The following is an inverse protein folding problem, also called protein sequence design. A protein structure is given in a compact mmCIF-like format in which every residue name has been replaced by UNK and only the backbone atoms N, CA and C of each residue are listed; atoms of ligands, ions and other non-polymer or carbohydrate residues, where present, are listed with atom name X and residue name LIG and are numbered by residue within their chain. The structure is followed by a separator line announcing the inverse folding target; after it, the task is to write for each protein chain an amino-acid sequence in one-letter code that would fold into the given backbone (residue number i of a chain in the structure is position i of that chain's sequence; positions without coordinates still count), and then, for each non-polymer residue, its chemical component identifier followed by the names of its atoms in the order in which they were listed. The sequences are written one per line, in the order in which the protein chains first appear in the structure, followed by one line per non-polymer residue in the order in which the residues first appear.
data_IF_203670275598
#
_entry.id   IF_203670275598
#
_cell.length_a   1.000
_cell.length_b   1.000
_cell.length_c   1.000
_cell.angle_alpha   90.00
_cell.angle_beta   90.00
_cell.angle_gamma   90.00
#
_symmetry.space_group_name_H-M   'P 1'
#
loop_
_entity.id
_entity.type
_entity.pdbx_description
1 polymer ?
#
# COMPACT_ATOMS: atom_id res chain seq x y z
N UNK A 1 42.26 27.19 -9.92
CA UNK A 1 41.38 26.04 -9.79
C UNK A 1 41.35 26.01 -7.91
N UNK A 2 41.70 26.66 -7.68
CA UNK A 2 41.19 27.23 -6.40
C UNK A 2 40.09 27.69 -5.83
N UNK A 3 39.04 28.31 -6.81
CA UNK A 3 37.33 28.49 -6.79
C UNK A 3 36.38 27.49 -6.42
N UNK A 4 36.29 26.56 -7.12
CA UNK A 4 35.55 25.37 -7.04
C UNK A 4 35.64 24.57 -5.56
N UNK A 5 36.75 24.49 -5.12
CA UNK A 5 36.87 23.66 -4.25
C UNK A 5 36.25 24.37 -2.38
N UNK A 6 36.42 25.55 -2.72
CA UNK A 6 36.29 26.44 -1.59
C UNK A 6 34.21 27.03 -1.50
N UNK A 7 33.94 26.46 -2.75
CA UNK A 7 32.27 26.76 -3.04
C UNK A 7 31.87 25.13 -2.78
N UNK A 8 32.43 23.94 -3.17
CA UNK A 8 32.18 22.98 -2.15
C UNK A 8 32.35 22.54 -0.78
N UNK A 9 33.43 23.11 -0.52
CA UNK A 9 33.53 23.09 1.31
C UNK A 9 32.42 23.76 1.92
N UNK A 10 32.27 24.89 1.29
CA UNK A 10 31.04 26.21 2.20
C UNK A 10 29.75 25.06 1.73
N UNK A 11 29.31 24.44 0.53
CA UNK A 11 28.13 24.19 0.86
C UNK A 11 28.28 22.65 2.05
N UNK A 12 29.27 22.29 2.07
CA UNK A 12 28.91 20.89 2.68
C UNK A 12 28.70 21.72 4.10
N UNK A 13 29.20 22.71 4.89
CA UNK A 13 29.30 23.09 5.34
C UNK A 13 27.66 23.50 6.19
N UNK A 14 27.32 24.41 5.20
CA UNK A 14 25.91 24.67 5.49
C UNK A 14 24.58 23.89 5.59
N UNK A 15 25.38 21.95 4.65
CA UNK A 15 24.52 21.60 5.03
C UNK A 15 24.63 20.49 6.40
N UNK A 16 26.04 20.45 6.85
CA UNK A 16 26.34 19.84 8.23
C UNK A 16 25.22 20.89 9.19
N UNK A 17 25.61 22.23 9.18
CA UNK A 17 25.13 22.91 9.78
C UNK A 17 23.52 23.36 10.28
N UNK A 18 23.04 22.79 9.01
CA UNK A 18 21.29 23.03 8.80
C UNK A 18 21.31 21.16 9.74
N UNK A 19 21.71 20.24 9.07
CA UNK A 19 21.53 18.71 10.05
C UNK A 19 21.29 18.93 11.24
N UNK A 20 22.50 19.87 12.10
CA UNK A 20 23.36 19.80 13.41
C UNK A 20 22.01 20.44 14.00
N UNK A 21 21.99 22.06 13.10
CA UNK A 21 20.73 22.94 14.14
C UNK A 21 19.51 22.13 13.93
N UNK A 22 18.96 21.48 12.90
CA UNK A 22 17.77 20.33 12.42
C UNK A 22 17.77 19.49 14.31
N UNK A 23 18.92 18.71 14.45
CA UNK A 23 18.93 17.66 15.62
C UNK A 23 19.35 18.26 16.69
N UNK A 24 19.92 19.62 17.24
CA UNK A 24 20.06 20.04 18.29
C UNK A 24 18.96 20.80 18.98
N UNK A 25 17.96 21.29 18.25
CA UNK A 25 16.75 22.33 18.64
C UNK A 25 15.50 21.84 18.90
N UNK A 26 15.85 19.97 19.24
CA UNK A 26 14.66 19.33 19.81
C UNK A 26 13.61 19.33 18.77
N UNK A 27 14.21 19.33 17.35
CA UNK A 27 12.66 19.94 16.53
C UNK A 27 11.77 18.56 16.59
N UNK A 28 10.91 18.07 17.77
CA UNK A 28 10.27 16.65 17.38
C UNK A 28 9.52 17.26 16.02
N UNK A 29 9.55 16.26 15.08
CA UNK A 29 9.10 16.10 13.31
C UNK A 29 7.61 17.20 13.72
N UNK A 30 8.05 17.96 13.65
CA UNK A 30 6.36 19.00 13.27
C UNK A 30 6.15 18.66 12.20
N UNK A 31 5.10 17.92 12.19
CA UNK A 31 3.99 17.55 11.00
C UNK A 31 4.59 18.26 9.65
N UNK A 32 5.43 18.11 8.69
CA UNK A 32 4.86 18.95 7.66
C UNK A 32 4.31 18.86 7.41
N UNK A 33 2.87 19.51 6.85
CA UNK A 33 1.84 19.54 5.91
C UNK A 33 2.22 18.57 5.17
N UNK A 34 2.01 17.18 4.63
CA UNK A 34 2.17 16.76 3.73
C UNK A 34 1.57 17.76 2.49
N UNK A 35 2.47 18.46 1.20
CA UNK A 35 1.73 18.82 0.43
C UNK A 35 0.65 17.80 0.16
N UNK A 36 -1.05 18.87 0.34
CA UNK A 36 -2.03 17.79 -0.31
C UNK A 36 -2.15 17.32 -1.65
N UNK A 37 -0.95 18.36 -2.18
CA UNK A 37 -0.42 17.52 -3.82
C UNK A 37 1.03 17.01 -3.52
N UNK A 38 0.73 15.62 -3.75
CA UNK A 38 1.87 14.77 -3.29
C UNK A 38 2.72 14.71 -4.89
N UNK A 39 3.00 15.77 -5.20
CA UNK A 39 4.15 16.05 -6.34
C UNK A 39 5.68 15.71 -5.80
N UNK A 40 5.81 15.22 -5.18
CA UNK A 40 7.21 14.55 -4.31
C UNK A 40 7.63 13.67 -3.74
N UNK A 41 6.95 12.47 -4.21
CA UNK A 41 7.08 11.17 -3.95
C UNK A 41 8.17 10.77 -5.10
N UNK A 42 9.50 11.68 -4.05
CA UNK A 42 10.81 9.92 -4.51
C UNK A 42 11.84 9.29 -3.61
N UNK A 43 12.24 8.22 -3.65
CA UNK A 43 11.47 7.44 -5.18
C UNK A 43 10.66 6.40 -4.96
N UNK A 44 10.34 6.22 -6.46
CA UNK A 44 9.41 5.25 -6.98
C UNK A 44 9.77 3.73 -6.79
N UNK A 45 9.12 3.25 -5.54
CA UNK A 45 9.52 1.85 -4.91
C UNK A 45 9.10 0.71 -6.19
N UNK A 46 10.48 0.28 -7.17
CA UNK A 46 10.72 -0.57 -8.47
C UNK A 46 9.51 -1.74 -8.32
N UNK A 47 8.59 -2.24 -8.74
CA UNK A 47 8.20 -3.52 -8.64
C UNK A 47 8.97 -4.82 -8.79
N UNK A 48 10.24 -4.15 -9.73
CA UNK A 48 11.72 -5.41 -10.07
C UNK A 48 11.81 -5.96 -8.87
N UNK A 49 13.14 -7.15 -9.14
CA UNK A 49 13.90 -8.10 -8.09
C UNK A 49 13.20 -9.47 -7.56
N UNK A 50 13.89 -9.36 -6.86
CA UNK A 50 13.35 -11.29 -6.55
C UNK A 50 12.52 -10.94 -5.27
N UNK A 51 11.18 -11.75 -5.76
CA UNK A 51 10.33 -12.29 -4.40
C UNK A 51 10.71 -12.18 -3.54
N UNK A 52 11.43 -13.14 -2.96
CA UNK A 52 12.04 -13.19 -1.72
C UNK A 52 13.23 -12.00 -0.97
N UNK A 53 13.52 -11.33 -1.77
CA UNK A 53 14.14 -9.99 -1.33
C UNK A 53 13.29 -8.95 -1.01
N UNK A 54 12.02 -8.71 -1.77
CA UNK A 54 10.56 -8.09 -1.61
C UNK A 54 10.05 -8.75 0.01
N UNK A 55 9.51 -9.56 -0.09
CA UNK A 55 9.05 -10.23 1.13
C UNK A 55 10.12 -9.84 2.49
N UNK A 56 11.21 -10.11 2.23
CA UNK A 56 12.22 -9.98 3.55
C UNK A 56 12.22 -7.98 3.50
N UNK A 57 12.09 -7.39 2.70
CA UNK A 57 11.64 -5.86 2.54
C UNK A 57 10.23 -5.26 3.31
N UNK A 58 9.44 -5.96 2.64
CA UNK A 58 8.00 -6.31 3.58
C UNK A 58 8.33 -6.24 5.27
N UNK A 59 8.94 -7.36 5.11
CA UNK A 59 9.04 -7.62 6.88
C UNK A 59 9.52 -6.77 7.55
N UNK A 60 11.10 -5.86 7.04
CA UNK A 60 12.12 -5.34 7.57
C UNK A 60 11.32 -3.78 7.54
N UNK A 61 10.44 -3.38 6.77
CA UNK A 61 10.19 -1.94 6.35
C UNK A 61 8.92 -1.71 6.16
N UNK A 62 8.07 -2.67 5.98
CA UNK A 62 6.56 -2.99 6.05
C UNK A 62 5.96 -1.96 4.94
N UNK A 63 6.63 -2.50 3.81
CA UNK A 63 6.31 -2.31 2.77
C UNK A 63 7.53 -2.63 1.60
N UNK A 64 7.19 -3.40 0.16
CA UNK A 64 7.58 -3.91 -0.90
C UNK A 64 6.50 -3.78 -2.26
N UNK A 65 7.33 -3.96 -3.43
CA UNK A 65 6.69 -4.26 -4.37
C UNK A 65 7.17 -5.67 -5.11
N UNK A 66 6.40 -6.19 -5.98
CA UNK A 66 7.28 -7.21 -7.04
C UNK A 66 7.01 -8.22 -6.04
N UNK A 67 5.82 -8.70 -5.19
CA UNK A 67 5.07 -9.49 -4.43
C UNK A 67 4.61 -10.85 -5.27
N UNK A 68 4.27 -10.54 -6.86
CA UNK A 68 3.75 -11.91 -7.46
C UNK A 68 3.18 -11.00 -8.88
N UNK A 69 2.33 -11.58 -9.61
CA UNK A 69 2.31 -10.88 -11.06
C UNK A 69 1.11 -11.61 -11.57
N UNK A 70 0.18 -11.19 -11.79
CA UNK A 70 -1.33 -11.14 -12.53
C UNK A 70 -1.64 -11.12 -13.84
N UNK A 71 -1.83 -11.96 -14.88
CA UNK A 71 -2.03 -11.60 -16.06
C UNK A 71 -2.77 -10.34 -16.25
N UNK A 72 -2.60 -9.57 -17.21
CA UNK A 72 -3.63 -8.23 -17.40
C UNK A 72 -4.66 -8.40 -17.59
N UNK A 73 -5.25 -9.80 -18.31
CA UNK A 73 -6.55 -9.82 -18.39
C UNK A 73 -7.51 -10.42 -17.47
N UNK A 74 -6.91 -11.12 -16.18
CA UNK A 74 -7.35 -11.59 -15.02
C UNK A 74 -7.56 -10.29 -14.50
N UNK A 75 -6.23 -9.09 -14.32
CA UNK A 75 -6.28 -7.59 -13.66
C UNK A 75 -7.89 -7.04 -14.77
N UNK A 76 -8.26 -6.83 -15.79
CA UNK A 76 -9.56 -6.94 -16.69
C UNK A 76 -10.67 -7.00 -15.90
N UNK A 77 -10.58 -8.63 -15.78
CA UNK A 77 -12.14 -8.94 -15.46
C UNK A 77 -12.38 -8.78 -13.62
N UNK A 78 -10.92 -8.51 -12.83
CA UNK A 78 -11.17 -7.67 -11.79
C UNK A 78 -11.71 -6.63 -11.81
N UNK A 79 -11.03 -6.14 -12.62
CA UNK A 79 -12.14 -4.21 -12.94
C UNK A 79 -13.00 -4.37 -13.15
N UNK A 80 -13.46 -5.23 -14.02
CA UNK A 80 -15.22 -5.39 -14.82
C UNK A 80 -16.00 -5.61 -13.35
N UNK A 81 -15.66 -6.63 -12.98
CA UNK A 81 -16.83 -6.90 -11.36
C UNK A 81 -16.44 -5.81 -10.57
N UNK A 82 -15.25 -5.30 -10.22
CA UNK A 82 -15.68 -3.96 -9.36
C UNK A 82 -16.17 -2.79 -10.24
N UNK A 83 -16.09 -2.57 -11.27
CA UNK A 83 -17.20 -1.84 -11.80
C UNK A 83 -18.66 -2.01 -11.46
N UNK A 84 -18.95 -3.19 -11.98
CA UNK A 84 -20.27 -3.80 -12.09
C UNK A 84 -20.82 -3.73 -10.30
N UNK A 85 -19.88 -3.95 -9.87
CA UNK A 85 -20.24 -4.32 -8.15
C UNK A 85 -20.41 -3.44 -7.13
N UNK A 86 -19.88 -2.17 -7.61
CA UNK A 86 -20.24 -0.65 -7.32
C UNK A 86 -21.48 -0.12 -7.63
N UNK A 87 -22.01 -0.50 -8.84
CA UNK A 87 -23.44 -0.10 -9.57
C UNK A 87 -24.44 -0.57 -8.42
N UNK A 88 -24.08 -2.07 -8.03
CA UNK A 88 -25.52 -2.69 -7.67
C UNK A 88 -24.76 -2.30 -5.89
N UNK A 89 -23.63 -2.62 -5.53
CA UNK A 89 -23.74 -2.37 -4.44
C UNK A 89 -24.23 -1.26 -3.23
N UNK A 90 -25.03 -1.65 -1.88
CA UNK A 90 -25.49 -0.71 -0.79
C UNK A 90 -24.39 -0.05 0.08
N UNK A 91 -24.59 0.69 0.58
CA UNK A 91 -23.79 1.47 1.40
C UNK A 91 -22.87 1.60 2.46
N UNK A 92 -23.87 0.06 2.83
CA UNK A 92 -23.44 -0.69 4.08
C UNK A 92 -22.07 -1.82 3.19
N UNK A 93 -21.87 -1.73 2.31
CA UNK A 93 -20.93 -2.32 1.20
C UNK A 93 -19.76 -1.69 1.03
N UNK A 94 -19.16 -0.59 1.44
CA UNK A 94 -17.98 0.48 1.36
C UNK A 94 -17.83 0.46 2.85
N UNK A 95 -16.47 0.60 3.09
CA UNK A 95 -15.33 0.91 3.92
C UNK A 95 -15.54 2.10 4.64
N UNK A 96 -15.09 3.19 3.33
CA UNK A 96 -14.78 4.45 3.29
C UNK A 96 -15.72 5.18 2.31
N UNK A 97 -16.48 6.10 2.19
CA UNK A 97 -16.78 6.37 1.11
C UNK A 97 -16.56 8.24 1.63
N UNK A 98 -15.40 8.67 1.13
CA UNK A 98 -15.33 9.90 0.89
C UNK A 98 -15.90 10.34 -0.65
N UNK A 99 -16.58 11.12 -0.47
CA UNK A 99 -17.30 12.01 -1.71
C UNK A 99 -16.68 13.02 -1.76
N UNK A 100 -16.24 13.94 -0.87
CA UNK A 100 -15.51 15.21 -1.33
C UNK A 100 -14.08 15.04 -1.35
N UNK A 101 -13.31 14.00 -1.10
CA UNK A 101 -11.81 13.60 -1.85
C UNK A 101 -12.07 12.52 -2.63
N UNK A 102 -13.37 11.76 -3.71
CA UNK A 102 -13.33 11.38 -4.63
C UNK A 102 -12.88 9.72 -4.67
N UNK A 103 -13.02 9.75 -3.12
CA UNK A 103 -12.24 7.82 -3.18
C UNK A 103 -13.53 7.34 -2.10
N UNK A 104 -13.50 6.17 -3.12
CA UNK A 104 -14.59 5.15 -2.12
C UNK A 104 -13.61 3.80 -1.79
N UNK A 105 -13.79 2.86 -0.69
CA UNK A 105 -13.46 1.80 -0.45
C UNK A 105 -14.61 1.01 -0.56
N UNK A 106 -14.64 -0.03 -1.81
CA UNK A 106 -15.48 -1.14 -1.71
C UNK A 106 -15.42 -2.25 -1.20
N UNK A 107 -16.13 -3.04 -0.37
CA UNK A 107 -15.77 -4.55 0.05
C UNK A 107 -16.43 -5.28 -0.78
N UNK A 108 -15.28 -6.22 -1.91
CA UNK A 108 -15.74 -7.00 -2.81
C UNK A 108 -15.84 -8.68 -1.74
N UNK A 109 -16.83 -8.91 -3.17
CA UNK A 109 -17.04 -10.43 -2.83
C UNK A 109 -15.78 -11.33 -2.97
N UNK A 110 -15.71 -12.39 -2.62
CA UNK A 110 -14.38 -13.54 -3.14
C UNK A 110 -14.96 -14.48 -3.73
N UNK A 111 -15.63 -14.06 -4.67
CA UNK A 111 -15.77 -15.34 -5.97
C UNK A 111 -15.44 -14.55 -7.58
N UNK A 112 -15.72 -15.33 -8.41
CA UNK A 112 -15.43 -15.28 -9.45
C UNK A 112 -13.96 -14.72 -10.06
N UNK A 113 -13.62 -13.80 -10.32
CA UNK A 113 -12.54 -13.20 -10.89
C UNK A 113 -11.69 -12.77 -9.45
N UNK A 114 -12.24 -12.31 -8.50
CA UNK A 114 -11.64 -11.31 -7.40
C UNK A 114 -10.71 -13.45 -6.19
N UNK A 115 -11.40 -14.06 -6.96
CA UNK A 115 -11.34 -15.33 -6.20
C UNK A 115 -9.97 -16.45 -6.75
N UNK A 116 -10.32 -15.50 -7.96
CA UNK A 116 -9.02 -16.48 -8.93
C UNK A 116 -7.70 -15.68 -8.74
N UNK A 117 -7.93 -14.31 -8.61
CA UNK A 117 -6.79 -13.71 -8.27
C UNK A 117 -6.24 -13.99 -7.25
N UNK A 118 -6.69 -14.04 -6.19
CA UNK A 118 -6.22 -14.48 -4.83
C UNK A 118 -5.55 -15.66 -4.77
N UNK A 119 -6.11 -16.72 -5.51
CA UNK A 119 -5.60 -18.17 -5.64
C UNK A 119 -4.45 -18.38 -6.61
N UNK A 120 -4.00 -17.54 -7.20
CA UNK A 120 -3.27 -17.36 -8.14
C UNK A 120 -1.85 -17.02 -7.26
N UNK A 121 -1.94 -15.48 -6.52
CA UNK A 121 -1.28 -14.95 -5.61
C UNK A 121 -0.62 -16.21 -4.58
N UNK A 122 -1.84 -16.82 -3.69
CA UNK A 122 -1.42 -17.18 -3.08
C UNK A 122 -0.38 -19.03 -3.41
N UNK A 123 -1.27 -19.52 -4.62
CA UNK A 123 -0.29 -20.44 -5.09
C UNK A 123 1.27 -20.29 -5.39
N UNK A 124 0.57 -19.13 -5.99
CA UNK A 124 2.76 -18.68 -6.35
C UNK A 124 3.29 -18.34 -5.33
N UNK A 125 2.95 -17.80 -4.19
CA UNK A 125 3.50 -18.14 -3.00
C UNK A 125 4.13 -19.59 -2.54
N UNK A 126 3.17 -20.36 -2.26
CA UNK A 126 2.82 -21.85 -2.07
C UNK A 126 4.62 -22.87 -2.87
N UNK A 127 4.09 -22.62 -3.96
CA UNK A 127 4.92 -23.17 -4.92
C UNK A 127 6.42 -22.53 -4.97
N UNK A 128 6.52 -21.25 -4.55
CA UNK A 128 7.95 -20.95 -4.43
C UNK A 128 8.78 -20.85 -3.08
N UNK A 129 7.91 -21.55 -2.06
CA UNK A 129 8.31 -21.63 -0.96
C UNK A 129 8.25 -20.02 -0.23
N UNK A 130 7.77 -19.12 -0.58
CA UNK A 130 7.72 -17.87 -0.08
C UNK A 130 6.73 -17.96 1.24
N UNK A 131 7.25 -17.04 2.15
CA UNK A 131 7.10 -17.21 3.28
C UNK A 131 5.75 -16.24 3.74
N UNK A 132 5.59 -15.78 2.65
CA UNK A 132 3.82 -15.32 2.77
C UNK A 132 2.66 -16.33 2.80
N UNK A 133 2.85 -17.08 2.48
CA UNK A 133 2.00 -18.21 1.94
C UNK A 133 2.40 -18.61 3.30
N UNK A 134 0.82 -18.88 4.63
CA UNK A 134 0.79 -19.20 5.68
C UNK A 134 -0.62 -20.37 5.67
N UNK A 135 -0.81 -21.47 5.82
CA UNK A 135 -2.30 -22.03 5.33
C UNK A 135 -3.04 -21.62 6.90
N UNK A 136 -2.21 -21.40 7.71
CA UNK A 136 -3.21 -21.06 9.39
C UNK A 136 -3.71 -19.23 9.33
N UNK A 137 -3.10 -19.17 8.37
CA UNK A 137 -3.59 -17.30 7.73
C UNK A 137 -5.17 -16.64 7.19
N UNK A 138 -5.42 -15.48 7.72
CA UNK A 138 -6.47 -15.67 7.85
C UNK A 138 -6.87 -14.80 6.73
N UNK A 139 -7.34 -14.30 5.45
CA UNK A 139 -8.11 -13.21 4.81
C UNK A 139 -8.84 -12.69 5.51
N UNK A 140 -8.92 -11.49 6.18
CA UNK A 140 -9.95 -10.56 6.65
C UNK A 140 -10.45 -9.17 5.89
N UNK A 141 -10.23 -8.96 4.67
CA UNK A 141 -10.74 -7.99 4.01
C UNK A 141 -10.14 -8.87 2.77
N UNK A 142 -11.13 -7.85 1.80
CA UNK A 142 -11.17 -7.97 0.03
C UNK A 142 -11.61 -7.08 0.08
N UNK A 143 -11.22 -6.00 -0.96
CA UNK A 143 -11.70 -4.73 -1.05
C UNK A 143 -11.27 -4.15 -2.34
N UNK A 144 -11.63 -3.14 -3.05
CA UNK A 144 -11.09 -2.18 -4.35
C UNK A 144 -11.37 -0.96 -3.70
N UNK A 145 -10.12 -0.04 -3.82
CA UNK A 145 -10.31 1.50 -4.14
C UNK A 145 -10.61 2.07 -5.22
N UNK A 146 -11.77 2.75 -5.14
CA UNK A 146 -12.28 3.41 -6.45
C UNK A 146 -11.65 4.75 -6.38
N UNK A 147 -10.85 5.13 -7.10
CA UNK A 147 -10.14 6.95 -6.73
C UNK A 147 -10.71 8.00 -8.27
N UNK A 148 -11.17 8.56 -7.60
CA UNK A 148 -12.01 9.25 -9.25
C UNK A 148 -10.84 10.39 -9.88
N UNK A 149 -10.94 10.81 -11.07
CA UNK A 149 -10.44 11.92 -11.15
C UNK A 149 -10.13 13.18 -10.38
N UNK A 150 -9.46 13.93 -10.76
CA UNK A 150 -9.31 15.07 -9.70
C UNK A 150 -8.91 14.77 -7.60
N UNK A 151 -9.31 13.51 -7.77
CA UNK A 151 -9.72 12.95 -6.28
C UNK A 151 -7.97 13.29 -5.44
N UNK A 152 -8.23 14.14 -4.70
CA UNK A 152 -7.49 14.50 -3.16
C UNK A 152 -6.47 13.36 -2.67
N UNK A 153 -5.12 13.51 -2.15
CA UNK A 153 -4.88 12.76 -1.53
C UNK A 153 -5.40 11.98 -0.17
N UNK A 154 -5.31 10.79 0.56
CA UNK A 154 -5.92 9.96 1.32
C UNK A 154 -4.90 11.32 2.89
N UNK A 155 -5.58 11.42 3.84
CA UNK A 155 -4.44 11.82 4.99
C UNK A 155 -3.81 10.60 5.37
N UNK A 156 -2.29 10.55 5.79
CA UNK A 156 -1.63 9.85 6.02
C UNK A 156 -2.04 9.18 7.55
N UNK A 157 -2.08 7.48 7.53
CA UNK A 157 -2.47 6.86 8.63
C UNK A 157 -1.62 5.87 8.56
N UNK A 158 -2.18 5.08 9.52
CA UNK A 158 -1.89 3.10 10.01
C UNK A 158 -3.14 2.63 10.21
N UNK A 159 -3.15 1.52 9.74
CA UNK A 159 -4.40 0.77 9.54
C UNK A 159 -4.77 0.02 10.61
N UNK A 160 -4.11 0.27 11.80
CA UNK A 160 -4.15 -0.71 13.21
C UNK A 160 -3.04 0.36 13.81
N UNK A 161 -3.77 0.94 15.59
CA UNK A 161 -2.80 1.12 16.47
C UNK A 161 -2.31 0.19 17.05
N UNK A 162 -2.78 -1.16 17.00
CA UNK A 162 -2.06 -2.24 17.94
C UNK A 162 -0.54 -2.35 17.94
N UNK A 163 0.06 -3.11 18.98
CA UNK A 163 1.28 -3.04 19.33
C UNK A 163 1.65 -4.35 18.33
N UNK A 164 1.54 -4.75 17.21
CA UNK A 164 1.99 -5.59 16.08
C UNK A 164 3.13 -5.70 15.75
N UNK A 165 3.40 -6.88 15.22
CA UNK A 165 4.52 -6.61 14.01
C UNK A 165 4.97 -6.40 12.53
N UNK A 166 5.29 -6.13 11.67
CA UNK A 166 5.08 -6.14 10.40
C UNK A 166 4.12 -7.06 9.70
N UNK A 167 4.76 -7.99 9.85
CA UNK A 167 4.59 -9.33 9.51
C UNK A 167 3.09 -9.85 10.36
N UNK A 168 3.02 -9.63 11.11
CA UNK A 168 1.64 -9.87 11.44
C UNK A 168 0.32 -9.52 10.74
N UNK A 169 -0.17 -8.25 10.13
CA UNK A 169 -1.02 -7.67 9.67
C UNK A 169 -0.22 -7.30 7.82
N UNK A 170 -0.83 -8.10 7.09
CA UNK A 170 -0.20 -7.40 5.76
C UNK A 170 -1.57 -7.34 4.72
N UNK A 171 -1.72 -6.03 3.93
CA UNK A 171 -2.48 -5.67 3.05
C UNK A 171 -1.92 -6.11 1.52
N UNK A 172 -2.23 -6.65 0.89
CA UNK A 172 -1.69 -6.86 -0.58
C UNK A 172 -2.48 -6.23 -1.75
N UNK A 173 -2.15 -5.17 -2.51
CA UNK A 173 -2.83 -4.15 -3.74
C UNK A 173 -2.28 -5.60 -5.37
N UNK A 174 -2.96 -5.27 -5.85
CA UNK A 174 -2.70 -5.58 -7.16
C UNK A 174 -2.91 -3.92 -7.82
N UNK A 175 -2.41 -3.48 -8.97
CA UNK A 175 -2.71 -2.63 -9.77
C UNK A 175 -3.35 -3.10 -10.62
N UNK A 176 -4.71 -2.95 -11.22
CA UNK A 176 -5.61 -3.45 -12.07
C UNK A 176 -5.38 -2.02 -13.64
N UNK A 177 -3.91 -1.48 -13.27
CA UNK A 177 -3.73 -0.16 -14.53
C UNK A 177 -2.22 -0.13 -14.32
N UNK A 178 -1.50 0.50 -15.42
CA UNK A 178 -0.63 0.81 -14.82
C UNK A 178 -0.24 2.43 -14.30
N UNK A 179 0.31 2.30 -13.04
CA UNK A 179 0.34 3.46 -12.10
C UNK A 179 1.81 4.23 -11.75
N UNK A 180 1.06 5.33 -12.54
CA UNK A 180 2.39 6.16 -12.07
C UNK A 180 2.43 7.30 -10.88
N UNK A 181 2.87 8.32 -10.68
CA UNK A 181 3.06 9.49 -9.80
C UNK A 181 1.93 9.97 -9.76
N UNK A 182 1.51 10.37 -10.93
CA UNK A 182 0.01 11.16 -10.99
C UNK A 182 -1.10 10.42 -11.25
N UNK A 183 -0.93 9.10 -11.24
CA UNK A 183 -2.38 7.98 -10.75
C UNK A 183 -2.53 7.21 -9.38
N UNK A 184 -2.97 8.11 -8.68
CA UNK A 184 -3.02 7.49 -7.33
C UNK A 184 -2.58 6.67 -6.60
N UNK A 185 -0.79 6.98 -6.76
CA UNK A 185 0.17 5.61 -6.11
C UNK A 185 -0.14 5.88 -4.65
N UNK A 186 0.09 4.40 -4.04
CA UNK A 186 0.19 4.44 -2.62
C UNK A 186 1.71 5.33 -2.41
N UNK A 187 1.10 6.40 -1.24
CA UNK A 187 2.45 6.49 -0.46
C UNK A 187 2.63 6.51 0.78
N UNK A 188 4.09 5.55 0.91
CA UNK A 188 4.47 4.72 2.15
C UNK A 188 5.57 4.94 2.89
N UNK A 189 5.81 5.47 4.06
CA UNK A 189 7.02 5.51 4.96
C UNK A 189 7.47 4.07 5.22
N UNK A 190 8.91 3.50 4.68
CA UNK A 190 9.37 2.51 5.62
C UNK A 190 10.20 2.71 6.56
N UNK A 191 9.80 1.87 7.29
CA UNK A 191 10.16 1.96 8.68
C UNK A 191 11.81 1.68 8.55
N UNK A 192 12.79 1.82 9.42
CA UNK A 192 13.99 1.38 9.72
C UNK A 192 15.01 1.76 8.22
N UNK A 193 14.21 3.18 7.70
CA UNK A 193 15.02 3.42 6.44
C UNK A 193 16.28 4.99 7.25
N UNK A 194 17.49 4.68 6.80
CA UNK A 194 17.83 6.02 7.05
C UNK A 194 17.57 7.56 6.20
N UNK A 195 16.90 7.00 5.57
CA UNK A 195 16.25 8.21 4.94
C UNK A 195 14.82 8.65 5.25
N UNK A 196 14.46 9.49 5.86
CA UNK A 196 12.71 10.05 6.32
C UNK A 196 11.90 9.83 4.84
N UNK A 197 12.05 9.46 4.00
CA UNK A 197 11.43 9.52 1.95
C UNK A 197 10.33 8.86 2.30
N UNK A 198 9.23 8.99 1.62
CA UNK A 198 7.58 8.58 1.46
C UNK A 198 8.32 8.27 0.11
N UNK A 199 7.80 6.88 -0.10
CA UNK A 199 7.72 5.96 -1.48
C UNK A 199 6.54 6.44 -1.88
N UNK A 200 6.43 6.42 -3.72
CA UNK A 200 5.07 5.97 -4.37
C UNK A 200 5.66 4.36 -4.78
N UNK A 201 4.40 3.46 -4.42
CA UNK A 201 4.58 2.92 -5.21
C UNK A 201 4.10 2.87 -5.84
N UNK A 202 4.39 2.53 -7.11
CA UNK A 202 4.22 2.74 -8.51
C UNK A 202 4.45 1.21 -9.32
N UNK A 203 3.61 0.82 -10.20
CA UNK A 203 3.94 -0.57 -11.08
C UNK A 203 3.02 -0.32 -12.47
N UNK A 204 3.34 -2.10 -12.93
CA UNK A 204 2.61 -1.99 -13.80
C UNK A 204 1.35 -2.93 -13.95
N UNK A 205 0.40 -3.14 -14.60
CA UNK A 205 -0.76 -3.67 -14.63
C UNK A 205 -0.23 -5.23 -14.40
N UNK A 206 -1.04 -5.52 -13.13
CA UNK A 206 -0.50 -7.11 -12.69
C UNK A 206 0.43 -7.21 -11.53
N UNK A 207 0.89 -6.27 -11.08
CA UNK A 207 2.04 -6.29 -10.37
C UNK A 207 1.67 -6.38 -8.87
N UNK A 208 2.07 -6.77 -8.18
CA UNK A 208 0.87 -7.48 -6.78
C UNK A 208 2.78 -6.58 -5.99
N UNK A 209 1.86 -5.82 -5.02
CA UNK A 209 2.68 -4.82 -3.71
C UNK A 209 1.79 -5.01 -2.43
N UNK A 210 2.38 -4.84 -1.49
CA UNK A 210 2.38 -5.34 0.20
C UNK A 210 2.25 -3.77 0.96
N UNK A 211 1.99 -4.02 1.82
CA UNK A 211 2.14 -2.90 2.99
C UNK A 211 1.69 -3.43 4.39
N UNK A 212 2.30 -3.44 5.62
CA UNK A 212 2.01 -3.50 6.97
C UNK A 212 0.77 -2.34 7.37
N UNK A 213 0.19 -3.24 8.00
CA UNK A 213 -1.10 -2.30 8.73
C UNK A 213 -0.62 -1.19 9.91
N UNK A 214 0.72 -1.29 10.30
CA UNK A 214 1.47 -0.28 10.79
C UNK A 214 2.30 0.67 10.32
N UNK A 215 2.68 0.65 9.07
CA UNK A 215 3.38 1.82 8.26
C UNK A 215 2.77 2.39 8.42
N UNK A 216 3.30 3.73 8.18
CA UNK A 216 2.53 4.85 7.83
C UNK A 216 2.18 4.99 6.31
N UNK A 217 1.70 5.34 5.69
CA UNK A 217 0.73 5.21 4.54
C UNK A 217 -0.52 5.82 4.22
N UNK A 218 -0.80 6.22 2.70
CA UNK A 218 -2.03 7.03 2.56
C UNK A 218 -2.01 6.69 0.58
N UNK A 219 -3.28 6.68 0.03
CA UNK A 219 -3.60 7.14 -1.43
C UNK A 219 -3.28 8.32 -1.65
N UNK A 220 -2.27 8.66 -2.73
CA UNK A 220 -1.61 9.93 -3.57
C UNK A 220 -3.27 10.10 -4.05
N UNK A 221 -2.78 11.64 -4.67
CA UNK A 221 -3.88 12.13 -5.31
C UNK A 221 -3.75 11.63 -6.83
N UNK A 222 -5.49 11.71 -7.45
CA UNK A 222 -5.58 10.88 -8.71
C UNK A 222 -5.36 12.37 -9.76
N UNK A 223 -4.52 12.38 -10.62
CA UNK A 223 -4.33 13.69 -11.27
C UNK A 223 -4.38 13.42 -12.90
N UNK A 224 -4.96 12.64 -13.02
CA UNK A 224 -5.54 12.20 -14.23
C UNK A 224 -7.00 12.49 -14.95
N UNK A 225 -7.31 12.16 -15.55
CA UNK A 225 -8.68 12.19 -16.60
C UNK A 225 -9.58 10.85 -15.74
N UNK A 226 -8.46 9.60 -15.61
CA UNK A 226 -8.84 8.54 -15.39
C UNK A 226 -9.32 8.01 -14.20
N UNK A 227 -10.47 7.04 -13.90
CA UNK A 227 -10.99 6.35 -12.54
C UNK A 227 -9.91 5.25 -12.07
N UNK A 228 -8.97 5.56 -11.07
CA UNK A 228 -8.20 4.33 -10.80
C UNK A 228 -8.67 2.96 -9.84
N UNK A 229 -8.51 1.96 -10.01
CA UNK A 229 -9.07 0.90 -9.53
C UNK A 229 -8.08 0.10 -8.92
N UNK A 230 -8.13 -0.07 -7.89
CA UNK A 230 -7.38 -0.94 -7.15
C UNK A 230 -7.72 -2.19 -6.26
N UNK A 231 -7.47 -3.44 -6.25
CA UNK A 231 -8.00 -4.81 -5.65
C UNK A 231 -7.10 -5.05 -5.31
N UNK A 232 -7.13 -5.04 -3.57
CA UNK A 232 -6.36 -5.37 -2.56
C UNK A 232 -7.39 -6.63 -1.67
N UNK A 233 -6.37 -7.34 -0.82
CA UNK A 233 -6.48 -8.69 0.45
C UNK A 233 -5.71 -8.05 1.66
N UNK A 234 -6.26 -8.15 3.04
CA UNK A 234 -5.66 -7.84 4.09
C UNK A 234 -5.86 -9.25 4.74
N UNK A 235 -4.53 -10.06 5.27
CA UNK A 235 -4.12 -11.23 5.90
C UNK A 235 -3.80 -10.86 7.19
N UNK A 236 -4.61 -11.72 8.16
CA UNK A 236 -4.18 -11.33 9.88
C UNK A 236 -3.13 -12.85 9.73
N UNK A 237 -2.02 -12.99 9.98
CA UNK A 237 -0.76 -14.13 10.46
C UNK A 237 -0.71 -14.43 11.75
N UNK A 238 -0.80 -15.79 12.59
CA UNK A 238 -0.46 -16.34 13.38
C UNK A 238 0.28 -15.61 13.76
N UNK A 239 0.36 -15.34 15.61
CA UNK A 239 -0.34 -15.91 16.34
C UNK A 239 -1.49 -15.33 16.59
N UNK A 240 -1.41 -13.86 15.89
CA UNK A 240 -2.36 -13.26 16.00
C UNK A 240 -4.44 -13.94 15.84
N UNK A 241 -5.27 -13.41 16.43
CA UNK A 241 -6.38 -13.79 15.99
C UNK A 241 -7.52 -12.83 15.72
N UNK A 242 -7.23 -11.70 16.16
CA UNK A 242 -8.09 -10.36 15.81
C UNK A 242 -6.86 -9.18 16.13
N UNK A 243 -7.40 -7.92 15.28
CA UNK A 243 -6.61 -6.99 15.86
C UNK A 243 -8.17 -6.18 15.74
N UNK A 244 -7.67 -5.24 16.66
CA UNK A 244 -8.34 -4.36 16.96
C UNK A 244 -8.29 -3.18 15.87
N UNK A 245 -9.52 -2.30 15.38
CA UNK A 245 -10.03 -1.34 14.45
C UNK A 245 -9.23 -0.15 15.08
N UNK A 246 -8.21 0.58 14.47
CA UNK A 246 -7.87 1.57 14.26
C UNK A 246 -9.12 2.78 13.78
N UNK A 247 -8.71 3.90 13.95
CA UNK A 247 -9.56 5.20 13.30
C UNK A 247 -9.95 4.65 11.96
N UNK A 248 -8.95 3.56 10.81
CA UNK A 248 -9.69 3.27 9.76
C UNK A 248 -10.15 2.13 9.88
N UNK A 249 -11.08 1.83 10.00
CA UNK A 249 -11.13 -0.16 9.86
C UNK A 249 -10.88 -1.33 9.03
N UNK A 250 -9.78 -1.87 9.80
CA UNK A 250 -9.87 -3.42 8.77
C UNK A 250 -10.71 -4.12 9.33
N UNK A 251 -12.21 -3.77 8.41
CA UNK A 251 -13.67 -4.45 8.89
C UNK A 251 -13.27 -5.51 8.30
N UNK A 252 -13.92 -6.66 9.17
CA UNK A 252 -13.51 -8.15 8.41
C UNK A 252 -14.78 -8.07 7.61
N UNK A 253 -14.84 -8.20 6.47
CA UNK A 253 -15.88 -8.09 5.56
C UNK A 253 -16.75 -9.47 5.20
N UNK A 254 -15.92 -10.16 5.98
CA UNK A 254 -16.78 -11.77 6.09
C UNK A 254 -16.94 -12.08 7.97
N UNK A 255 -17.00 -11.25 8.36
CA UNK A 255 -16.97 -11.71 9.85
C UNK A 255 -16.15 -12.54 10.79
N UNK A 256 -15.83 -13.85 10.47
CA UNK A 256 -14.58 -14.40 11.09
C UNK A 256 -13.27 -14.73 9.85
N UNK A 257 -13.28 -14.11 8.88
CA UNK A 257 -12.13 -14.31 7.71
C UNK A 257 -12.13 -15.57 7.16
N UNK A 258 -11.80 -15.77 6.23
CA UNK A 258 -11.42 -16.97 5.43
C UNK A 258 -9.79 -17.21 5.54
N UNK A 259 -10.22 -18.78 5.91
CA UNK A 259 -8.34 -19.53 6.28
C UNK A 259 -7.99 -19.87 4.81
N UNK A 260 -6.49 -19.55 4.76
CA UNK A 260 -6.01 -19.19 3.37
C UNK A 260 -6.11 -20.49 3.28
N UNK A 261 -5.52 -21.97 3.57
CA UNK A 261 -6.14 -23.17 3.50
C UNK A 261 -7.42 -23.29 2.91
N UNK A 262 -8.34 -23.15 2.91
CA UNK A 262 -9.40 -22.78 2.64
C UNK A 262 -9.66 -22.78 1.08
N UNK A 263 -8.65 -22.13 0.39
CA UNK A 263 -8.63 -20.86 -0.12
C UNK A 263 -7.78 -22.19 -1.91
N UNK A 264 -6.12 -22.67 -0.80
CA UNK A 264 -5.53 -23.08 -2.28
C UNK A 264 -4.84 -24.46 -1.06
#
# INVERSE_FOLDING_TARGET
MTSYRNITIVIIVIILVLIIYYVTEGGGIKYFPIPTNYTFCLPSLSCEGNIQENCNRLYDQGVACGLGKISPLLCDNVKKEVIQWNQTAHKTMYGDINTKTGREDLFMPLKGSTLEVVKKILLSWKNKGITLYNPDATIIEVASFITLPGAIGQRIHVDTSDKIRHKDVLSFGVFLHDTDNKFAPLAAKPDNTLIPWWYCITGKKGDVYGWSAIVEHGGGANHTEHTRYLFYITILYPPLKKVEVGDYSLLPTYGKGIRVSDIV
#
